data_IF_025028296680
#
_entry.id   IF_025028296680
#
_cell.length_a   1.000
_cell.length_b   1.000
_cell.length_c   1.000
_cell.angle_alpha   90.00
_cell.angle_beta   90.00
_cell.angle_gamma   90.00
#
_symmetry.space_group_name_H-M   'P 1'
#
loop_
_entity.id
_entity.type
_entity.pdbx_description
1 polymer ?
#
# COMPACT_ATOMS: atom_id res chain seq x y z
N UNK A 1 -27.35 -8.87 -7.59
CA UNK A 1 -26.62 -7.62 -6.77
C UNK A 1 -25.76 -7.15 -8.07
N UNK A 2 -25.58 -6.16 -8.43
CA UNK A 2 -24.85 -5.51 -9.21
C UNK A 2 -23.50 -5.71 -9.04
N UNK A 3 -22.94 -6.07 -10.00
CA UNK A 3 -21.08 -5.83 -9.55
C UNK A 3 -20.30 -4.69 -9.07
N UNK A 4 -21.19 -3.59 -9.02
CA UNK A 4 -20.77 -2.05 -9.03
C UNK A 4 -21.07 -2.04 -7.37
N UNK A 5 -22.03 -2.75 -6.87
CA UNK A 5 -22.92 -2.79 -5.47
C UNK A 5 -21.54 -3.71 -4.56
N UNK A 6 -20.79 -4.84 -5.30
CA UNK A 6 -20.27 -5.48 -4.75
C UNK A 6 -18.99 -4.84 -4.23
N UNK A 7 -18.52 -4.49 -5.53
CA UNK A 7 -17.33 -3.86 -5.42
C UNK A 7 -17.28 -1.91 -4.41
N UNK A 8 -18.02 -1.31 -4.66
CA UNK A 8 -19.02 -0.28 -3.93
C UNK A 8 -20.25 0.07 -3.16
N UNK A 9 -19.77 -0.66 -2.14
CA UNK A 9 -21.03 -0.88 -1.14
C UNK A 9 -21.08 0.37 -0.87
N UNK A 10 -22.48 1.11 0.01
CA UNK A 10 -23.04 1.97 0.18
C UNK A 10 -22.44 2.15 1.82
N UNK A 11 -22.11 1.59 2.50
CA UNK A 11 -21.19 1.73 4.01
C UNK A 11 -20.15 0.66 3.57
N UNK A 12 -18.82 0.88 4.22
CA UNK A 12 -17.83 -0.11 4.35
C UNK A 12 -18.06 -1.37 5.44
N UNK A 13 -17.62 -2.27 4.91
CA UNK A 13 -17.47 -3.05 5.32
C UNK A 13 -16.40 -3.42 6.76
N UNK A 14 -17.17 -3.74 7.43
CA UNK A 14 -16.28 -3.82 8.59
C UNK A 14 -16.42 -5.95 9.28
N UNK A 15 -15.18 -6.15 10.11
CA UNK A 15 -14.95 -7.11 10.82
C UNK A 15 -14.64 -7.42 12.11
N UNK A 16 -15.20 -7.99 13.39
CA UNK A 16 -14.76 -7.80 14.77
C UNK A 16 -12.94 -8.07 14.80
N UNK A 17 -12.43 -7.18 15.42
CA UNK A 17 -10.59 -7.18 15.26
C UNK A 17 -9.99 -7.19 14.41
N UNK A 18 -10.89 -5.90 12.96
CA UNK A 18 -10.55 -5.73 11.71
C UNK A 18 -9.21 -4.21 12.27
N UNK A 19 -9.42 -3.48 12.94
CA UNK A 19 -8.33 -2.43 13.29
C UNK A 19 -6.68 -2.95 13.86
N UNK A 20 -6.91 -4.02 14.65
CA UNK A 20 -5.64 -5.18 15.24
C UNK A 20 -4.97 -5.76 13.76
N UNK A 21 -6.12 -6.57 13.13
CA UNK A 21 -5.53 -6.31 12.06
C UNK A 21 -4.84 -5.89 10.80
N UNK A 22 -5.43 -4.50 10.53
CA UNK A 22 -4.56 -3.50 10.15
C UNK A 22 -3.49 -2.87 10.81
N UNK A 23 -3.15 -3.00 12.35
CA UNK A 23 -2.31 -2.65 12.54
C UNK A 23 -0.89 -3.92 12.73
N UNK A 24 -1.33 -4.97 13.39
CA UNK A 24 -0.46 -6.29 13.00
C UNK A 24 -0.19 -6.15 11.49
N UNK A 25 -0.69 -5.80 10.39
CA UNK A 25 -0.09 -6.42 8.58
C UNK A 25 0.56 -5.12 8.84
N UNK A 26 0.42 -3.75 9.52
CA UNK A 26 1.33 -2.09 8.82
C UNK A 26 2.59 -2.91 9.77
N UNK A 27 2.78 -3.51 10.99
CA UNK A 27 3.76 -3.61 11.57
C UNK A 27 4.64 -4.66 11.03
N UNK A 28 4.06 -5.53 10.35
CA UNK A 28 4.86 -6.51 9.31
C UNK A 28 5.29 -6.01 8.33
N UNK A 29 4.65 -5.32 7.47
CA UNK A 29 4.85 -4.65 6.38
C UNK A 29 6.32 -3.61 6.46
N UNK A 30 6.23 -3.01 7.62
CA UNK A 30 7.40 -2.09 8.13
C UNK A 30 8.63 -2.59 8.56
N UNK A 31 8.54 -4.14 8.89
CA UNK A 31 9.55 -4.74 9.54
C UNK A 31 10.15 -5.80 8.05
N UNK A 32 8.99 -5.75 7.15
CA UNK A 32 9.73 -6.20 5.68
C UNK A 32 10.21 -5.06 5.07
N UNK A 33 9.78 -3.81 4.55
CA UNK A 33 10.21 -2.32 4.40
C UNK A 33 11.93 -2.12 5.01
N UNK A 34 12.11 -2.04 6.55
CA UNK A 34 13.38 -2.10 7.18
C UNK A 34 14.30 -3.18 6.31
N UNK A 35 13.89 -4.37 6.29
CA UNK A 35 14.84 -5.91 6.20
C UNK A 35 15.06 -5.39 4.40
N UNK A 36 14.23 -5.04 3.79
CA UNK A 36 14.63 -4.65 2.24
C UNK A 36 15.67 -3.37 2.23
N UNK A 37 15.83 -2.83 3.25
CA UNK A 37 17.00 -1.46 3.36
C UNK A 37 18.30 -2.53 3.32
N UNK A 38 18.14 -3.31 4.16
CA UNK A 38 19.21 -4.17 4.27
C UNK A 38 20.11 -4.93 2.71
N UNK A 39 19.26 -5.14 1.70
CA UNK A 39 19.28 -5.82 0.34
C UNK A 39 19.46 -4.88 -0.93
N UNK A 40 18.75 -3.70 -0.68
CA UNK A 40 18.77 -2.31 -1.95
C UNK A 40 19.95 -1.38 -1.46
N UNK A 41 20.16 -1.03 -0.13
CA UNK A 41 21.02 -0.40 0.53
C UNK A 41 22.49 -1.04 1.02
N UNK A 42 23.09 -1.92 1.03
CA UNK A 42 23.73 -2.54 1.69
C UNK A 42 23.74 -3.65 1.12
N UNK A 43 25.07 -4.49 0.41
CA UNK A 43 25.30 -6.08 0.03
C UNK A 43 25.28 -6.84 0.92
N UNK A 44 23.97 -7.06 1.46
CA UNK A 44 23.64 -7.98 2.60
C UNK A 44 23.97 -9.24 1.78
N UNK A 45 24.93 -10.15 2.70
CA UNK A 45 25.23 -11.54 2.39
C UNK A 45 24.11 -12.44 2.37
N UNK A 46 24.27 -13.37 1.64
CA UNK A 46 23.69 -14.80 1.50
C UNK A 46 22.01 -15.02 1.72
N UNK A 47 21.36 -13.88 1.09
CA UNK A 47 19.89 -13.48 0.16
C UNK A 47 18.99 -13.46 1.50
N UNK A 48 19.77 -12.97 2.91
CA UNK A 48 18.91 -12.95 4.33
C UNK A 48 18.01 -11.69 4.12
N UNK A 49 17.76 -10.87 3.14
CA UNK A 49 17.18 -9.75 3.10
C UNK A 49 15.28 -10.29 2.12
N UNK A 50 15.75 -11.58 1.32
CA UNK A 50 14.66 -12.05 0.66
C UNK A 50 13.21 -12.40 1.02
N UNK A 51 13.80 -13.19 2.66
CA UNK A 51 11.96 -13.09 3.58
C UNK A 51 11.60 -12.14 3.64
N UNK A 52 12.34 -10.90 3.91
CA UNK A 52 11.97 -9.59 4.23
C UNK A 52 11.31 -8.76 2.74
N UNK A 53 11.27 -9.68 1.84
CA UNK A 53 10.78 -8.97 0.31
C UNK A 53 9.63 -9.83 0.23
N UNK A 54 9.28 -11.29 0.60
CA UNK A 54 8.18 -12.06 1.07
C UNK A 54 7.10 -11.17 1.54
N UNK A 55 7.80 -11.02 3.13
CA UNK A 55 7.07 -10.18 3.94
C UNK A 55 6.02 -8.75 4.00
N UNK A 56 7.06 -8.63 2.74
CA UNK A 56 6.74 -6.72 3.07
C UNK A 56 5.55 -6.65 1.23
N UNK A 57 5.73 -7.56 0.68
CA UNK A 57 4.72 -8.06 -0.42
C UNK A 57 3.28 -8.72 -0.01
N UNK A 58 3.73 -9.62 0.94
CA UNK A 58 2.70 -10.67 1.12
C UNK A 58 1.68 -9.84 2.06
N UNK A 59 1.82 -8.81 3.02
CA UNK A 59 1.40 -8.15 4.22
C UNK A 59 1.03 -6.52 3.33
N UNK A 60 1.39 -6.05 2.68
CA UNK A 60 1.54 -5.24 1.18
C UNK A 60 0.19 -5.40 0.44
N UNK A 61 -0.07 -6.67 -0.01
CA UNK A 61 -1.01 -7.46 -0.85
C UNK A 61 -2.26 -7.63 0.31
N UNK A 62 -1.68 -7.95 1.62
CA UNK A 62 -2.42 -8.32 2.70
C UNK A 62 -3.63 -7.16 2.85
N UNK A 63 -3.20 -5.98 2.69
CA UNK A 63 -3.41 -4.80 2.91
C UNK A 63 -4.31 -3.85 1.95
N UNK A 64 -3.96 -4.01 0.72
CA UNK A 64 -4.98 -3.20 -0.54
C UNK A 64 -5.63 -4.28 -0.38
N UNK A 65 -5.65 -5.85 -0.49
CA UNK A 65 -7.12 -6.47 -0.74
C UNK A 65 -8.17 -6.73 0.41
N UNK A 66 -7.49 -5.72 1.62
CA UNK A 66 -8.16 -5.44 2.68
C UNK A 66 -9.33 -4.12 2.47
N UNK A 67 -8.57 -3.46 2.15
CA UNK A 67 -8.69 -2.01 1.99
C UNK A 67 -9.65 -2.14 0.74
N UNK A 68 -9.79 -3.22 -0.61
CA UNK A 68 -10.74 -3.09 -1.62
C UNK A 68 -11.98 -4.04 -1.22
N UNK A 69 -11.63 -4.50 -0.53
CA UNK A 69 -12.96 -5.70 -0.10
C UNK A 69 -13.67 -5.06 0.88
N UNK A 70 -13.08 -3.86 2.15
CA UNK A 70 -13.81 -2.84 3.15
C UNK A 70 -14.64 -1.70 2.25
N UNK A 71 -14.20 -1.03 1.28
CA UNK A 71 -14.72 -0.08 0.41
C UNK A 71 -14.23 0.10 -1.22
N UNK A 72 -14.41 -0.67 -1.96
CA UNK A 72 -13.67 -0.03 -3.38
C UNK A 72 -13.40 1.65 -3.72
N UNK A 73 -14.19 2.36 -3.26
CA UNK A 73 -14.22 3.76 -3.03
C UNK A 73 -12.16 4.17 -2.68
N UNK A 74 -11.68 3.17 -1.88
CA UNK A 74 -10.15 3.38 -1.86
C UNK A 74 -9.80 3.53 -3.11
N UNK A 75 -10.08 2.91 -4.46
CA UNK A 75 -9.45 2.95 -5.52
C UNK A 75 -9.35 4.01 -6.47
N UNK A 76 -10.34 4.68 -5.57
CA UNK A 76 -10.61 6.25 -6.74
C UNK A 76 -9.81 7.12 -5.87
N UNK A 77 -9.59 7.15 -4.24
CA UNK A 77 -9.32 8.11 -3.38
C UNK A 77 -7.58 8.29 -3.34
N UNK A 78 -6.62 9.37 -3.03
CA UNK A 78 -5.54 9.79 -3.11
C UNK A 78 -5.09 8.57 -2.42
N UNK A 79 -5.04 8.39 -1.24
CA UNK A 79 -4.46 7.41 -0.26
C UNK A 79 -4.01 5.61 -1.08
N UNK A 80 -5.26 5.66 -1.86
CA UNK A 80 -5.31 4.03 -2.96
C UNK A 80 -4.34 4.55 -3.79
N UNK A 81 -4.74 5.36 -4.84
CA UNK A 81 -3.73 5.59 -5.83
C UNK A 81 -2.25 6.23 -5.61
N UNK A 82 -2.12 6.63 -4.58
CA UNK A 82 -0.62 6.33 -4.10
C UNK A 82 0.05 5.04 -3.50
N UNK A 83 -1.07 4.32 -3.46
CA UNK A 83 -0.64 3.00 -2.85
C UNK A 83 -0.58 2.23 -4.40
N UNK A 84 -1.26 2.45 -5.44
CA UNK A 84 -1.25 1.70 -6.84
C UNK A 84 0.11 2.17 -7.51
N UNK A 85 0.24 3.37 -6.88
CA UNK A 85 1.88 3.89 -7.91
C UNK A 85 2.88 3.55 -6.58
N UNK A 86 3.06 2.87 -5.56
CA UNK A 86 3.94 1.88 -5.22
C UNK A 86 4.06 0.79 -5.47
N UNK A 87 3.17 0.42 -5.79
CA UNK A 87 3.17 -1.02 -6.31
C UNK A 87 3.84 -1.31 -7.90
N UNK A 88 3.57 -0.24 -8.70
CA UNK A 88 3.95 0.09 -10.28
C UNK A 88 5.50 0.07 -9.98
N UNK A 89 5.68 1.38 -9.06
CA UNK A 89 7.29 1.46 -8.57
C UNK A 89 8.32 0.35 -8.53
N UNK A 90 7.68 -0.54 -7.86
CA UNK A 90 8.19 -1.90 -7.22
C UNK A 90 8.15 -2.73 -8.42
N UNK A 91 7.58 -3.44 -9.29
CA UNK A 91 7.10 -3.67 -10.24
C UNK A 91 8.22 -3.18 -11.11
N UNK A 92 8.74 -2.14 -10.90
CA UNK A 92 9.53 -1.63 -12.21
C UNK A 92 10.98 -1.91 -11.69
N UNK A 93 11.66 -2.21 -10.40
CA UNK A 93 12.72 -2.60 -9.89
C UNK A 93 13.42 -3.72 -10.51
N UNK A 94 12.70 -4.98 -11.35
CA UNK A 94 13.19 -6.21 -11.62
C UNK A 94 13.49 -5.40 -13.09
N UNK A 95 12.89 -4.80 -13.85
CA UNK A 95 13.10 -4.26 -14.88
C UNK A 95 14.26 -3.51 -14.91
N UNK A 96 14.33 -2.18 -13.62
CA UNK A 96 15.34 -1.41 -14.12
C UNK A 96 16.38 -1.54 -13.56
N UNK A 97 17.32 -2.60 -13.39
CA UNK A 97 18.09 -2.65 -11.82
C UNK A 97 18.98 -2.00 -11.60
N UNK A 98 19.15 -0.56 -12.22
CA UNK A 98 20.29 -0.02 -12.28
C UNK A 98 19.50 1.38 -10.97
N UNK A 99 18.48 1.07 -11.01
CA UNK A 99 16.94 2.45 -9.93
C UNK A 99 16.42 2.05 -9.23
N UNK A 100 17.05 0.67 -8.90
CA UNK A 100 16.46 0.12 -7.52
C UNK A 100 16.25 0.44 -6.32
N UNK A 101 17.50 1.22 -6.09
CA UNK A 101 17.82 2.11 -4.69
C UNK A 101 16.97 3.11 -4.64
N UNK A 102 16.85 3.87 -5.86
CA UNK A 102 16.12 5.22 -6.20
C UNK A 102 14.73 4.99 -5.80
N UNK A 103 13.86 3.64 -6.60
CA UNK A 103 12.82 3.15 -6.68
C UNK A 103 12.33 3.02 -5.22
N UNK A 104 13.00 2.40 -4.68
CA UNK A 104 12.85 1.92 -3.04
C UNK A 104 12.58 3.27 -2.32
N UNK A 105 13.91 4.45 -2.66
CA UNK A 105 13.77 5.63 -1.85
C UNK A 105 11.66 6.21 -2.07
N UNK A 106 11.63 6.68 -3.18
CA UNK A 106 10.36 6.93 -3.44
C UNK A 106 9.42 6.10 -3.22
N UNK A 107 9.36 4.77 -2.94
CA UNK A 107 8.56 3.70 -2.22
C UNK A 107 8.49 4.51 -0.80
N UNK A 108 9.35 4.12 -0.21
CA UNK A 108 9.67 4.88 1.14
C UNK A 108 9.16 6.24 1.66
N UNK A 109 9.44 7.27 0.78
CA UNK A 109 8.93 8.62 0.41
C UNK A 109 7.43 8.69 0.78
N UNK A 110 7.21 7.72 -0.22
CA UNK A 110 5.67 8.12 -0.53
C UNK A 110 4.76 7.55 0.46
N UNK A 111 5.36 6.59 0.51
CA UNK A 111 4.90 5.81 2.14
C UNK A 111 4.30 7.00 3.21
N UNK A 112 5.68 7.26 3.86
CA UNK A 112 5.97 8.31 4.89
C UNK A 112 4.89 9.39 4.55
N UNK A 113 5.05 9.77 3.38
CA UNK A 113 3.87 11.74 2.69
C UNK A 113 2.57 10.83 3.06
N UNK A 114 2.14 9.60 2.28
CA UNK A 114 0.96 9.68 1.98
C UNK A 114 0.36 8.79 3.81
N UNK A 115 1.00 7.88 4.48
CA UNK A 115 0.47 7.68 5.41
C UNK A 115 0.34 8.33 6.95
N UNK A 116 1.07 9.77 6.64
CA UNK A 116 0.55 10.94 7.65
C UNK A 116 0.09 12.18 7.09
N UNK A 117 -0.47 12.34 5.84
CA UNK A 117 -1.05 13.12 5.04
C UNK A 117 -2.57 13.25 5.54
N UNK A 118 -3.07 15.00 5.88
CA UNK A 118 -4.26 15.01 6.42
C UNK A 118 -5.23 14.59 5.50
N UNK A 119 -6.49 14.09 6.40
CA UNK A 119 -7.47 13.28 5.98
C UNK A 119 -8.10 13.78 4.88
N UNK A 120 -8.30 15.16 4.68
CA UNK A 120 -8.97 15.77 3.02
C UNK A 120 -7.90 15.59 2.03
N UNK A 121 -7.00 15.53 2.24
CA UNK A 121 -5.97 14.72 1.07
C UNK A 121 -5.85 13.16 0.78
N UNK A 122 -5.90 12.35 2.06
CA UNK A 122 -6.28 10.95 2.24
C UNK A 122 -7.19 10.48 1.25
N UNK A 123 -8.21 11.65 1.36
CA UNK A 123 -10.22 11.11 1.07
C UNK A 123 -9.96 11.65 -0.31
N UNK A 124 -8.96 12.64 -0.96
CA UNK A 124 -9.81 13.49 -2.17
C UNK A 124 -9.63 12.45 -3.21
N UNK A 125 -10.58 12.45 -4.17
CA UNK A 125 -10.59 11.65 -5.14
C UNK A 125 -10.42 12.77 -6.88
N UNK A 126 -9.00 12.42 -7.29
CA UNK A 126 -8.65 13.25 -8.47
C UNK A 126 -9.78 13.17 -9.72
N UNK A 127 -10.41 11.48 -9.62
CA UNK A 127 -11.43 11.77 -10.52
C UNK A 127 -12.84 12.96 -10.60
N UNK A 128 -13.32 12.94 -9.03
CA UNK A 128 -14.59 13.84 -8.99
C UNK A 128 -14.17 15.41 -8.45
N UNK A 129 -12.73 15.77 -8.08
CA UNK A 129 -11.84 16.44 -7.62
C UNK A 129 -12.62 16.93 -6.24
N UNK A 130 -13.17 15.96 -5.40
CA UNK A 130 -13.19 16.68 -4.16
C UNK A 130 -13.09 15.43 -3.00
N UNK A 131 -13.15 15.53 -1.62
CA UNK A 131 -13.07 14.60 -0.71
C UNK A 131 -14.40 13.84 -0.48
N UNK A 132 -14.04 12.30 -0.87
CA UNK A 132 -15.28 11.51 -0.98
C UNK A 132 -15.32 10.65 -0.06
N UNK A 133 -15.86 9.75 0.86
CA UNK A 133 -16.43 8.97 1.81
C UNK A 133 -17.25 7.73 1.06
N UNK A 134 -18.47 8.20 0.31
CA UNK A 134 -19.31 7.34 0.05
C UNK A 134 -19.78 7.94 -1.26
N UNK A 135 -19.72 6.57 -2.26
CA UNK A 135 -20.81 6.73 -3.65
C UNK A 135 -21.84 6.86 -4.09
#
# INVERSE_FOLDING_TARGET
MSLRQIIFPAESRLFPGQRWANIGLRTLHLLGMAGLGGGYFYAAAGGAWQGFLYLTLGSGLALMLLSVWSNGIWLVQLRGQAILLKVLLLALMPVWPEQRTALLVLVILISGLIAHAPGDVRYYSLFHRRRIERL
#
